data_IF_756359717063
#
_entry.id   IF_756359717063
#
_cell.length_a   1.000
_cell.length_b   1.000
_cell.length_c   1.000
_cell.angle_alpha   90.00
_cell.angle_beta   90.00
_cell.angle_gamma   90.00
#
_symmetry.space_group_name_H-M   'P 1'
#
loop_
_entity.id
_entity.type
_entity.pdbx_description
1 polymer ?
#
# COMPACT_ATOMS: atom_id res chain seq x y z
N UNK A 1 0.90 -13.29 -12.79
CA UNK A 1 -0.06 -13.12 -13.56
C UNK A 1 0.55 -11.78 -14.79
N UNK A 2 -0.10 -11.83 -15.97
CA UNK A 2 0.72 -11.51 -17.21
C UNK A 2 0.41 -9.50 -17.01
N UNK A 3 -0.54 -9.17 -15.87
CA UNK A 3 0.04 -7.69 -15.62
C UNK A 3 1.25 -7.34 -14.44
N UNK A 4 1.31 -8.12 -14.11
CA UNK A 4 2.54 -8.51 -12.74
C UNK A 4 3.89 -8.47 -13.87
N UNK A 5 4.24 -9.33 -14.66
CA UNK A 5 5.30 -9.16 -15.66
C UNK A 5 5.35 -7.64 -16.77
N UNK A 6 4.08 -7.44 -17.23
CA UNK A 6 4.43 -6.02 -17.68
C UNK A 6 4.84 -5.20 -17.13
N UNK A 7 4.23 -5.09 -15.41
CA UNK A 7 4.77 -3.62 -14.74
C UNK A 7 6.40 -4.48 -14.26
N UNK A 8 7.00 -5.42 -14.13
CA UNK A 8 8.43 -6.08 -14.28
C UNK A 8 8.86 -5.66 -15.38
N UNK A 9 8.07 -5.74 -16.35
CA UNK A 9 9.23 -5.24 -17.93
C UNK A 9 8.97 -3.49 -17.78
N UNK A 10 8.23 -2.70 -17.74
CA UNK A 10 8.00 -1.25 -17.17
C UNK A 10 9.01 -0.96 -16.24
N UNK A 11 9.90 -2.02 -15.34
CA UNK A 11 11.04 -1.27 -13.94
C UNK A 11 9.66 -0.54 -13.20
N UNK A 12 8.66 -1.00 -12.88
CA UNK A 12 7.88 -0.30 -11.92
C UNK A 12 7.93 -0.32 -10.51
N UNK A 13 8.69 -1.57 -9.97
CA UNK A 13 8.87 -2.24 -8.59
C UNK A 13 10.29 -1.55 -8.38
N UNK A 14 11.13 -1.10 -9.39
CA UNK A 14 12.63 -0.08 -8.91
C UNK A 14 12.34 1.16 -9.47
N UNK A 15 10.99 1.75 -9.11
CA UNK A 15 11.38 3.12 -9.17
C UNK A 15 12.15 4.42 -8.38
N UNK A 16 11.94 3.90 -6.86
CA UNK A 16 12.25 4.52 -6.24
C UNK A 16 13.89 3.96 -5.33
N UNK A 17 14.40 2.66 -6.05
CA UNK A 17 15.46 2.18 -5.92
C UNK A 17 16.54 3.21 -6.62
N UNK A 18 17.74 3.07 -5.78
CA UNK A 18 18.56 3.84 -6.75
C UNK A 18 19.15 3.35 -7.68
N UNK A 19 19.80 3.69 -9.04
CA UNK A 19 20.54 3.28 -10.12
C UNK A 19 21.63 2.28 -9.43
N UNK A 20 22.87 2.05 -8.54
CA UNK A 20 23.31 1.65 -7.93
C UNK A 20 22.87 -0.02 -7.44
N UNK A 21 21.83 -0.20 -7.06
CA UNK A 21 20.91 -1.14 -7.11
C UNK A 21 20.17 -1.51 -7.58
N UNK A 22 20.00 -1.00 -9.01
CA UNK A 22 19.51 -1.71 -10.57
C UNK A 22 18.34 -0.94 -10.29
N UNK A 23 17.35 -0.04 -9.48
CA UNK A 23 16.32 0.91 -9.91
C UNK A 23 16.53 2.00 -10.76
N UNK A 24 15.32 3.08 -10.84
CA UNK A 24 15.69 4.19 -11.66
C UNK A 24 16.06 5.63 -10.53
N UNK A 25 15.98 5.35 -9.21
CA UNK A 25 16.46 6.57 -8.78
C UNK A 25 15.62 7.98 -8.72
N UNK A 26 14.35 7.36 -9.24
CA UNK A 26 13.10 8.57 -8.76
C UNK A 26 12.77 9.16 -7.85
N UNK A 27 12.25 10.23 -7.76
CA UNK A 27 11.92 10.72 -6.53
C UNK A 27 10.25 10.25 -5.90
N UNK A 28 9.93 11.13 -5.10
CA UNK A 28 8.31 10.73 -3.83
C UNK A 28 7.43 11.39 -5.20
N UNK A 29 7.98 12.68 -5.50
CA UNK A 29 6.88 12.81 -6.61
C UNK A 29 6.38 12.38 -7.92
N UNK A 30 7.72 12.20 -8.37
CA UNK A 30 7.29 11.10 -9.59
C UNK A 30 6.56 9.73 -9.58
N UNK A 31 6.88 9.24 -8.52
CA UNK A 31 6.40 8.13 -7.99
C UNK A 31 4.91 8.05 -7.67
N UNK A 32 4.62 9.02 -7.18
CA UNK A 32 3.24 9.33 -6.97
C UNK A 32 2.16 9.47 -7.91
N UNK A 33 3.18 10.45 -8.82
CA UNK A 33 2.04 10.31 -9.92
C UNK A 33 2.10 9.65 -11.18
N UNK A 34 3.44 8.36 -10.72
CA UNK A 34 2.93 7.05 -11.62
C UNK A 34 1.89 6.33 -10.88
N UNK A 35 1.71 6.42 -9.47
CA UNK A 35 1.14 5.87 -8.51
C UNK A 35 -0.59 5.99 -9.17
N UNK A 36 -0.76 7.22 -9.00
CA UNK A 36 -1.60 8.31 -10.18
C UNK A 36 -2.54 7.37 -11.23
N UNK A 37 -1.84 7.49 -12.20
CA UNK A 37 -2.06 6.82 -13.20
C UNK A 37 -2.87 5.10 -13.09
N UNK A 38 -1.81 4.45 -12.39
CA UNK A 38 -2.04 3.09 -12.14
C UNK A 38 -3.26 3.30 -11.60
N UNK A 39 -3.68 3.67 -10.58
CA UNK A 39 -5.04 3.84 -9.74
C UNK A 39 -6.37 4.45 -10.42
N UNK A 40 -5.54 5.67 -11.38
CA UNK A 40 -6.83 5.72 -12.63
C UNK A 40 -7.20 4.35 -13.10
N UNK A 41 -6.51 3.39 -13.64
CA UNK A 41 -6.35 2.64 -14.81
C UNK A 41 -7.60 1.30 -13.58
N UNK A 42 -6.34 0.77 -12.30
CA UNK A 42 -7.08 0.38 -11.68
C UNK A 42 -6.57 0.07 -10.23
N UNK A 43 -7.61 0.66 -9.27
CA UNK A 43 -6.46 0.80 -8.19
C UNK A 43 -6.04 -0.41 -7.21
N UNK A 44 -6.28 -1.48 -8.30
CA UNK A 44 -5.01 -2.96 -7.59
C UNK A 44 -3.59 -2.80 -7.94
N UNK A 45 -3.99 -2.42 -8.84
CA UNK A 45 -2.25 -2.18 -9.75
C UNK A 45 -1.56 -1.57 -8.73
N UNK A 46 -1.79 -0.30 -8.57
CA UNK A 46 -1.08 0.74 -7.68
C UNK A 46 -1.03 0.19 -6.62
N UNK A 47 -1.81 -1.00 -5.91
CA UNK A 47 -1.54 -1.63 -4.60
C UNK A 47 -0.22 -2.49 -4.48
N UNK A 48 -0.09 -3.16 -5.97
CA UNK A 48 0.84 -4.40 -6.21
C UNK A 48 2.43 -3.26 -5.30
N UNK A 49 2.49 -1.97 -5.73
CA UNK A 49 3.65 -1.85 -5.97
C UNK A 49 3.79 -0.68 -4.64
N UNK A 50 2.62 -0.22 -4.37
CA UNK A 50 2.44 0.38 -2.82
C UNK A 50 3.21 -0.28 -1.77
N UNK A 51 2.70 -1.66 -1.35
CA UNK A 51 3.05 -2.34 -0.43
C UNK A 51 4.33 -2.84 -0.59
N UNK A 52 5.09 -2.82 -1.99
CA UNK A 52 6.04 -2.99 -2.06
C UNK A 52 7.27 -2.23 -1.72
N UNK A 53 6.83 -0.89 -2.19
CA UNK A 53 7.23 0.58 -2.17
C UNK A 53 7.84 0.59 -0.54
N UNK A 54 6.51 -0.13 0.66
CA UNK A 54 7.19 0.20 2.29
C UNK A 54 8.41 -0.47 2.04
N UNK A 55 8.39 -1.85 1.78
CA UNK A 55 9.64 -2.57 1.89
C UNK A 55 10.88 -1.67 1.68
N UNK A 56 10.87 -1.31 0.26
CA UNK A 56 11.96 -0.52 0.04
C UNK A 56 12.59 0.60 0.59
N UNK A 57 11.49 1.71 1.11
CA UNK A 57 11.55 2.89 1.52
C UNK A 57 12.03 2.34 3.24
N UNK A 58 11.69 1.33 3.67
CA UNK A 58 12.61 0.99 4.81
C UNK A 58 13.79 0.08 4.78
N UNK A 59 14.15 -0.64 3.83
CA UNK A 59 15.52 -0.98 3.70
C UNK A 59 16.60 0.17 3.36
N UNK A 60 15.69 1.17 2.43
CA UNK A 60 16.48 2.68 1.79
C UNK A 60 16.87 3.29 3.51
N UNK A 61 16.08 3.56 4.30
CA UNK A 61 16.07 4.22 4.98
C UNK A 61 17.30 3.80 6.37
N UNK A 62 16.65 2.73 6.67
CA UNK A 62 17.14 2.10 7.90
C UNK A 62 18.00 0.43 7.31
N UNK A 63 18.04 -0.28 6.46
CA UNK A 63 18.71 -0.98 6.25
C UNK A 63 20.38 -1.35 6.24
N UNK A 64 20.69 -1.86 6.71
CA UNK A 64 22.15 -2.16 6.52
C UNK A 64 22.70 -2.30 5.23
N UNK A 65 24.11 -1.95 4.95
CA UNK A 65 24.26 -2.37 3.54
C UNK A 65 24.51 -3.62 3.02
N UNK A 66 24.61 -4.49 3.90
CA UNK A 66 24.49 -6.11 3.66
C UNK A 66 23.06 -5.97 3.70
N UNK A 67 21.87 -5.78 4.07
CA UNK A 67 20.61 -5.79 3.54
C UNK A 67 19.77 -5.16 2.54
N UNK A 68 20.69 -4.10 2.36
CA UNK A 68 20.68 -3.48 0.59
C UNK A 68 20.68 -4.30 -0.50
N UNK A 69 22.40 -4.73 -0.50
CA UNK A 69 22.76 -5.59 -1.56
C UNK A 69 22.16 -6.32 -1.33
N UNK A 70 21.65 -7.46 -0.11
CA UNK A 70 20.74 -8.72 -0.49
C UNK A 70 19.72 -8.74 -0.85
N UNK A 71 18.72 -7.78 -0.80
CA UNK A 71 17.52 -7.36 -1.17
C UNK A 71 17.23 -6.54 -2.20
N UNK A 72 17.81 -5.64 -2.41
CA UNK A 72 17.28 -4.35 -3.27
C UNK A 72 17.48 -4.48 -4.68
N UNK A 73 18.26 -5.00 -5.17
CA UNK A 73 18.40 -5.88 -6.50
C UNK A 73 17.64 -6.69 -6.87
N UNK A 74 17.28 -7.82 -6.10
CA UNK A 74 15.51 -8.75 -6.69
C UNK A 74 14.82 -7.82 -6.39
N UNK A 75 14.36 -6.58 -5.94
CA UNK A 75 13.17 -5.83 -5.30
C UNK A 75 13.11 -5.20 -6.43
N UNK A 76 14.19 -4.66 -7.08
CA UNK A 76 14.45 -3.45 -8.41
C UNK A 76 13.69 -4.18 -9.41
N UNK A 77 13.84 -5.30 -9.78
CA UNK A 77 13.46 -6.25 -10.56
C UNK A 77 11.97 -6.85 -10.55
N UNK A 78 11.24 -7.07 -9.29
CA UNK A 78 10.10 -7.51 -9.18
C UNK A 78 10.26 -8.86 -8.68
N UNK A 79 11.84 -9.59 -8.43
CA UNK A 79 11.78 -10.92 -8.61
C UNK A 79 11.12 -11.10 -6.72
N UNK A 80 12.02 -10.50 -5.60
CA UNK A 80 11.82 -10.56 -4.51
C UNK A 80 10.48 -9.40 -4.54
N UNK A 81 9.14 -9.19 -3.99
CA UNK A 81 8.15 -8.91 -3.51
C UNK A 81 7.92 -8.24 -1.83
N UNK A 82 7.66 -7.03 -1.86
CA UNK A 82 7.69 -6.88 -0.11
C UNK A 82 6.14 -7.17 0.65
N UNK A 83 6.02 -7.34 1.62
CA UNK A 83 4.79 -6.85 1.84
C UNK A 83 4.75 -6.05 3.67
N UNK A 84 3.41 -5.26 4.22
CA UNK A 84 4.01 -4.83 5.21
C UNK A 84 2.76 -5.09 6.31
N UNK A 85 3.09 -5.57 7.18
CA UNK A 85 2.67 -6.50 8.21
C UNK A 85 2.86 -5.58 9.44
N UNK A 86 1.61 -4.99 9.98
CA UNK A 86 1.19 -4.72 11.38
C UNK A 86 -0.11 -5.03 11.87
N UNK A 87 -0.79 -4.87 11.11
CA UNK A 87 -2.25 -4.86 11.48
C UNK A 87 -2.69 -6.79 12.05
N UNK A 88 -2.90 -6.92 13.73
CA UNK A 88 -3.83 -8.28 13.61
C UNK A 88 -5.48 -8.10 13.87
N UNK A 89 -5.77 -9.79 14.04
CA UNK A 89 -7.37 -9.55 14.33
C UNK A 89 -7.72 -8.74 15.11
N UNK A 90 -7.02 -8.58 16.49
CA UNK A 90 -7.09 -7.40 17.42
C UNK A 90 -6.91 -6.45 17.50
N UNK A 91 -5.79 -6.23 16.96
CA UNK A 91 -5.13 -4.38 16.67
C UNK A 91 -4.94 -4.00 15.61
N UNK A 92 -5.60 -2.81 15.22
CA UNK A 92 -5.25 -2.36 14.15
C UNK A 92 -5.26 -0.81 14.14
N UNK A 93 -6.00 0.24 14.64
CA UNK A 93 -5.44 1.19 14.95
C UNK A 93 -4.43 1.73 16.33
N UNK A 94 -4.78 0.54 17.40
CA UNK A 94 -3.77 0.34 18.56
C UNK A 94 -2.70 -0.06 18.24
N UNK A 95 -2.13 -0.40 17.31
CA UNK A 95 -0.71 -0.97 17.00
C UNK A 95 -0.37 -1.33 18.11
N UNK A 96 0.18 -0.50 19.07
CA UNK A 96 0.73 -1.18 20.28
C UNK A 96 0.03 -2.13 21.45
N UNK A 97 -1.06 -2.25 20.87
CA UNK A 97 -1.66 -3.15 21.74
C UNK A 97 -1.57 -5.46 21.22
N UNK A 98 -0.71 -5.09 19.75
CA UNK A 98 -0.30 -5.92 19.02
C UNK A 98 0.33 -7.23 20.29
N UNK A 99 -0.13 -8.38 19.31
CA UNK A 99 0.16 -9.89 20.18
C UNK A 99 1.09 -10.55 19.70
N UNK A 100 1.30 -10.53 18.43
CA UNK A 100 2.50 -10.97 17.57
C UNK A 100 4.13 -10.90 18.49
N UNK A 101 4.67 -11.77 18.93
CA UNK A 101 5.69 -12.27 19.84
C UNK A 101 6.74 -12.59 19.28
N UNK A 102 8.02 -12.05 19.02
CA UNK A 102 9.49 -12.92 19.01
C UNK A 102 10.37 -12.97 20.26
N UNK A 103 10.80 -14.40 20.48
CA UNK A 103 11.82 -14.27 21.79
C UNK A 103 13.25 -15.06 21.24
N UNK A 104 14.29 -14.91 21.43
CA UNK A 104 15.66 -15.28 21.35
C UNK A 104 15.82 -16.34 21.65
N UNK A 105 16.17 -17.23 20.80
CA UNK A 105 16.94 -18.92 21.07
C UNK A 105 18.21 -19.27 20.67
N UNK A 106 18.53 -19.95 20.66
CA UNK A 106 19.70 -20.51 20.27
C UNK A 106 20.32 -20.16 19.14
N UNK A 107 21.59 -19.95 19.12
CA UNK A 107 22.38 -19.62 17.61
C UNK A 107 21.94 -18.32 16.48
N UNK A 108 21.74 -17.36 17.64
CA UNK A 108 21.69 -16.23 16.66
C UNK A 108 20.48 -16.20 16.00
N UNK A 109 19.43 -16.67 16.43
CA UNK A 109 17.99 -16.69 16.08
C UNK A 109 16.97 -16.21 16.84
N UNK A 110 15.47 -16.12 16.29
CA UNK A 110 14.49 -15.54 17.13
C UNK A 110 13.31 -16.68 16.24
N UNK A 111 12.53 -16.89 17.61
CA UNK A 111 11.10 -17.39 17.19
C UNK A 111 10.23 -16.73 17.19
N UNK A 112 9.41 -16.52 16.01
CA UNK A 112 8.14 -15.54 15.85
C UNK A 112 7.04 -16.53 16.36
N UNK A 113 5.78 -15.99 16.86
CA UNK A 113 5.13 -16.20 16.92
C UNK A 113 3.32 -15.14 17.17
N UNK A 114 2.55 -15.39 16.51
CA UNK A 114 1.48 -14.58 16.69
C UNK A 114 0.78 -14.80 14.66
N UNK A 115 0.00 -13.71 14.50
CA UNK A 115 -0.71 -13.50 13.14
C UNK A 115 -0.83 -12.56 12.84
N UNK A 116 -0.94 -12.48 12.19
CA UNK A 116 -1.07 -10.58 11.21
C UNK A 116 -2.33 -10.87 10.17
N UNK A 117 -2.81 -9.33 10.05
CA UNK A 117 -4.49 -10.08 9.46
C UNK A 117 -4.34 -8.76 8.00
N UNK A 118 -4.98 -8.50 7.39
CA UNK A 118 -5.15 -7.92 5.94
C UNK A 118 -3.87 -7.12 5.30
N UNK A 119 -2.66 -8.52 5.22
CA UNK A 119 -1.52 -7.88 4.79
C UNK A 119 -2.18 -8.11 2.81
N UNK A 120 -2.04 -7.38 2.20
CA UNK A 120 -1.93 -6.64 0.85
C UNK A 120 -0.23 -7.38 0.32
N UNK A 121 -0.49 -8.09 -0.63
CA UNK A 121 0.67 -8.94 -1.23
C UNK A 121 0.77 -10.23 -0.35
N UNK A 122 0.66 -10.67 0.58
CA UNK A 122 0.98 -11.36 1.94
C UNK A 122 1.01 -13.05 1.30
N UNK A 123 0.41 -13.64 0.28
CA UNK A 123 0.74 -14.56 -0.34
C UNK A 123 1.90 -14.11 -1.36
N UNK A 124 1.83 -13.01 -2.11
CA UNK A 124 2.43 -12.98 -3.56
C UNK A 124 3.77 -12.49 -2.53
N UNK A 125 4.01 -11.97 -1.54
CA UNK A 125 5.75 -11.18 -1.65
C UNK A 125 6.57 -12.57 -0.89
N UNK A 126 7.94 -12.01 -1.30
CA UNK A 126 9.14 -13.33 -0.73
C UNK A 126 9.59 -12.47 0.83
N UNK A 127 9.46 -11.12 1.01
CA UNK A 127 9.82 -10.50 2.22
C UNK A 127 8.64 -9.77 2.66
N UNK A 128 8.56 -10.08 3.88
CA UNK A 128 7.23 -9.73 4.85
C UNK A 128 8.11 -8.84 5.84
N UNK A 129 7.80 -7.30 5.95
CA UNK A 129 8.42 -6.61 7.27
C UNK A 129 7.11 -6.67 8.17
N UNK A 130 7.35 -7.03 9.05
CA UNK A 130 6.78 -7.64 10.36
C UNK A 130 6.98 -6.60 11.41
N UNK A 131 5.80 -6.30 12.57
CA UNK A 131 6.14 -5.71 13.56
C UNK A 131 5.69 -6.51 15.23
N UNK A 132 6.67 -6.98 15.58
CA UNK A 132 6.35 -7.86 16.58
C UNK A 132 6.42 -7.66 18.25
N UNK A 133 6.36 -7.58 19.16
CA UNK A 133 7.00 -7.47 20.27
C UNK A 133 7.87 -8.73 20.51
N UNK A 134 9.11 -7.96 20.85
CA UNK A 134 10.61 -8.41 21.44
C UNK A 134 10.51 -8.03 23.14
N UNK A 135 10.35 -7.29 23.70
CA UNK A 135 10.24 -7.16 25.07
C UNK A 135 8.30 -6.63 25.48
N UNK A 136 7.55 -7.93 25.76
CA UNK A 136 6.07 -7.26 26.00
C UNK A 136 6.60 -6.52 27.49
N UNK A 137 7.07 -6.29 28.22
CA UNK A 137 7.12 -5.36 29.50
C UNK A 137 7.64 -3.80 29.28
N UNK A 138 8.13 -3.89 27.92
CA UNK A 138 8.89 -2.93 27.99
C UNK A 138 7.46 -1.15 28.13
N UNK A 139 8.23 -0.45 29.06
CA UNK A 139 7.39 0.78 29.11
C UNK A 139 8.52 2.30 28.67
N UNK A 140 7.79 3.06 27.34
CA UNK A 140 6.56 2.86 26.75
C UNK A 140 6.10 1.29 25.60
N UNK A 141 5.39 1.04 25.73
CA UNK A 141 5.02 -0.40 24.78
C UNK A 141 5.50 -0.20 24.05
N UNK A 142 5.96 0.82 22.36
CA UNK A 142 6.33 0.91 21.73
C UNK A 142 8.06 0.54 21.61
N UNK A 143 8.82 0.98 22.64
CA UNK A 143 9.86 0.69 22.87
C UNK A 143 10.71 -1.12 22.74
N UNK A 144 9.24 -1.71 23.45
CA UNK A 144 9.33 -2.99 22.57
C UNK A 144 9.38 -3.72 21.53
N UNK A 145 9.20 -2.93 20.58
CA UNK A 145 8.50 -3.61 19.27
C UNK A 145 9.59 -3.50 18.39
N UNK A 146 9.86 -4.42 17.61
CA UNK A 146 10.96 -4.83 16.60
C UNK A 146 10.62 -5.04 15.16
N UNK A 147 11.07 -4.58 14.29
CA UNK A 147 10.27 -4.97 12.41
C UNK A 147 11.73 -5.52 12.17
N UNK A 148 11.34 -6.99 11.51
CA UNK A 148 11.85 -8.58 11.46
C UNK A 148 11.37 -8.38 9.73
N UNK A 149 12.61 -8.97 8.67
CA UNK A 149 12.47 -8.82 7.39
C UNK A 149 12.19 -10.58 7.72
N UNK A 150 10.87 -10.97 7.97
CA UNK A 150 10.37 -12.46 7.64
C UNK A 150 10.45 -13.23 5.97
N UNK A 151 11.18 -13.85 5.53
CA UNK A 151 11.74 -14.58 4.19
C UNK A 151 10.05 -15.39 4.58
N UNK A 152 10.21 -15.99 3.09
CA UNK A 152 8.99 -16.97 2.81
C UNK A 152 8.85 -17.27 1.38
N UNK A 153 8.05 -18.62 0.89
CA UNK A 153 8.37 -18.46 -0.36
C UNK A 153 7.30 -17.80 -0.94
N UNK A 154 7.32 -17.17 -2.26
CA UNK A 154 6.83 -16.75 -2.89
C UNK A 154 5.20 -17.69 -3.19
N UNK A 155 4.14 -17.15 -3.58
CA UNK A 155 2.57 -17.91 -3.98
C UNK A 155 2.48 -19.26 -2.86
N UNK A 156 3.48 -19.36 -1.99
CA UNK A 156 3.68 -21.01 -0.89
C UNK A 156 2.36 -20.64 -0.31
N UNK A 157 1.42 -21.33 0.52
CA UNK A 157 0.93 -21.17 1.64
C UNK A 157 1.22 -21.61 2.60
N UNK A 158 2.21 -23.18 2.80
CA UNK A 158 2.71 -23.26 3.90
C UNK A 158 3.89 -23.54 3.76
N UNK A 159 4.63 -23.13 4.04
CA UNK A 159 6.20 -23.19 4.22
C UNK A 159 7.15 -24.70 4.81
N UNK A 160 8.18 -25.03 4.13
CA UNK A 160 8.76 -26.30 5.07
C UNK A 160 10.38 -25.78 4.59
N UNK A 161 11.08 -26.51 5.59
CA UNK A 161 12.22 -26.57 5.68
C UNK A 161 12.70 -25.75 6.90
N UNK A 162 13.79 -25.17 6.33
CA UNK A 162 14.26 -23.59 6.71
C UNK A 162 12.93 -22.58 7.25
N UNK A 163 11.98 -22.04 6.58
CA UNK A 163 11.46 -21.47 6.66
C UNK A 163 9.87 -21.97 7.11
N UNK A 164 9.88 -23.43 7.75
CA UNK A 164 8.53 -23.96 8.47
C UNK A 164 8.12 -22.60 9.53
N UNK A 165 6.84 -22.87 9.86
CA UNK A 165 6.06 -22.24 10.55
C UNK A 165 5.72 -20.81 10.63
N UNK A 166 5.76 -20.54 9.27
CA UNK A 166 5.34 -19.21 8.50
C UNK A 166 4.41 -19.67 7.32
N UNK A 167 3.28 -19.55 7.58
CA UNK A 167 1.99 -19.80 6.92
C UNK A 167 1.04 -18.96 6.43
N UNK A 168 0.22 -19.03 5.16
CA UNK A 168 -0.17 -17.77 4.85
C UNK A 168 -1.33 -18.41 4.66
N UNK A 169 -2.82 -18.58 5.33
CA UNK A 169 -4.16 -18.64 4.95
C UNK A 169 -4.48 -18.61 3.75
N UNK A 170 -5.68 -18.95 3.20
CA UNK A 170 -6.80 -18.80 1.63
C UNK A 170 -6.59 -17.11 2.03
N UNK A 171 -6.83 -16.03 0.93
CA UNK A 171 -6.97 -15.10 0.66
C UNK A 171 -8.29 -14.53 1.37
N UNK A 172 -8.20 -13.76 1.56
CA UNK A 172 -9.62 -12.78 2.62
C UNK A 172 -10.28 -12.59 1.07
N UNK A 173 -11.55 -13.02 1.47
CA UNK A 173 -12.43 -12.48 0.33
C UNK A 173 -13.40 -10.72 0.84
N UNK A 174 -12.92 -9.89 -0.34
CA UNK A 174 -13.31 -8.67 -0.48
C UNK A 174 -14.36 -7.71 -1.23
N UNK A 175 -15.12 -6.72 -0.73
CA UNK A 175 -16.04 -6.67 -1.52
C UNK A 175 -15.23 -5.79 -2.68
N UNK A 176 -14.56 -4.99 -2.73
CA UNK A 176 -12.98 -4.47 -3.95
C UNK A 176 -12.07 -4.87 -3.56
N UNK A 177 -11.33 -4.59 -4.72
CA UNK A 177 -9.79 -4.60 -4.44
C UNK A 177 -9.28 -5.83 -4.88
N UNK A 178 -9.92 -6.49 -6.11
CA UNK A 178 -9.75 -7.86 -5.95
C UNK A 178 -8.71 -8.42 -6.82
N UNK A 179 -7.84 -7.55 -7.70
CA UNK A 179 -6.77 -7.68 -8.24
C UNK A 179 -5.33 -7.32 -7.73
N UNK A 180 -5.36 -7.54 -6.15
CA UNK A 180 -4.72 -8.22 -5.39
C UNK A 180 -4.91 -8.84 -3.84
N UNK A 181 -4.23 -9.47 -3.61
CA UNK A 181 -4.52 -10.59 -2.42
C UNK A 181 -4.63 -9.66 -1.12
N UNK A 182 -5.21 -9.91 -0.30
CA UNK A 182 -5.29 -9.75 0.83
C UNK A 182 -5.39 -10.36 1.90
N UNK A 183 -4.12 -11.09 2.99
CA UNK A 183 -4.09 -12.54 3.47
C UNK A 183 -4.10 -12.52 4.81
N UNK A 184 -3.63 -13.50 6.12
CA UNK A 184 -3.27 -13.66 6.88
C UNK A 184 -2.29 -13.81 6.91
N UNK A 185 -0.75 -14.00 8.05
CA UNK A 185 0.54 -14.23 7.74
C UNK A 185 0.61 -15.15 9.19
N UNK A 186 0.51 -16.39 9.54
CA UNK A 186 0.28 -17.02 10.71
C UNK A 186 1.74 -17.20 10.89
N UNK A 187 2.26 -16.95 12.47
CA UNK A 187 3.87 -17.38 12.70
C UNK A 187 3.41 -18.50 13.89
N UNK A 188 3.77 -19.76 13.55
CA UNK A 188 3.95 -20.93 14.53
C UNK A 188 5.73 -21.53 14.72
N UNK A 189 6.30 -20.67 15.81
CA UNK A 189 7.66 -21.16 16.19
C UNK A 189 7.91 -20.82 14.63
N UNK A 190 8.19 -19.69 13.66
CA UNK A 190 8.62 -19.34 12.98
C UNK A 190 10.29 -19.08 12.90
N UNK A 191 11.10 -19.46 12.63
CA UNK A 191 12.97 -19.23 13.16
C UNK A 191 13.48 -17.99 12.21
N UNK A 192 13.49 -17.03 12.65
CA UNK A 192 14.29 -15.70 11.59
C UNK A 192 15.50 -15.08 12.56
N UNK A 193 16.57 -15.35 11.54
CA UNK A 193 17.78 -15.13 12.08
C UNK A 193 18.24 -13.67 12.42
N UNK A 194 19.08 -13.62 13.22
CA UNK A 194 19.23 -12.20 13.95
C UNK A 194 19.32 -11.13 12.98
N UNK A 195 20.26 -11.38 12.08
CA UNK A 195 20.73 -10.90 10.71
C UNK A 195 19.02 -10.20 9.92
N UNK A 196 17.97 -10.55 10.04
CA UNK A 196 17.13 -9.97 9.63
C UNK A 196 16.34 -9.30 10.27
N UNK A 197 17.00 -8.93 11.19
CA UNK A 197 16.17 -7.35 12.46
C UNK A 197 16.65 -6.25 11.48
N UNK A 198 15.40 -5.11 11.00
CA UNK A 198 15.99 -4.29 10.32
C UNK A 198 16.51 -3.05 11.15
N UNK A 199 18.23 -2.87 10.26
CA UNK A 199 18.85 -2.04 11.06
C UNK A 199 20.08 -3.27 11.80
N UNK A 200 20.17 -4.47 12.00
CA UNK A 200 20.83 -6.33 12.57
C UNK A 200 20.03 -5.17 13.75
N UNK A 201 20.16 -6.61 14.71
CA UNK A 201 19.78 -6.87 16.27
C UNK A 201 20.16 -6.04 17.15
N UNK A 202 21.64 -5.09 17.13
CA UNK A 202 21.93 -4.86 18.35
C UNK A 202 21.44 -3.20 18.33
N UNK A 203 20.77 -2.42 16.82
CA UNK A 203 20.76 -1.21 16.39
C UNK A 203 18.94 -1.36 16.25
N UNK A 204 18.64 -2.27 15.97
CA UNK A 204 17.53 -3.16 15.70
C UNK A 204 16.44 -2.97 16.38
N UNK A 205 16.78 -3.77 17.74
CA UNK A 205 15.82 -4.09 18.73
C UNK A 205 15.20 -3.50 19.22
N UNK A 206 13.91 -3.02 19.68
CA UNK A 206 12.78 -1.79 19.58
C UNK A 206 12.85 -0.76 19.47
N UNK A 207 13.44 -0.99 18.07
CA UNK A 207 13.15 0.60 16.89
C UNK A 207 11.88 0.23 15.90
N UNK A 208 11.64 -0.75 15.78
CA UNK A 208 10.07 -1.12 14.76
C UNK A 208 9.47 -0.51 14.57
N UNK A 209 8.72 0.22 15.57
CA UNK A 209 7.41 0.85 15.68
C UNK A 209 7.81 1.97 14.86
N UNK A 210 9.08 3.00 15.68
CA UNK A 210 9.38 4.28 14.81
C UNK A 210 9.45 4.20 13.60
N UNK A 211 10.09 3.20 12.77
CA UNK A 211 10.97 2.53 11.51
C UNK A 211 9.15 2.26 10.52
N UNK A 212 8.30 2.15 11.50
CA UNK A 212 7.23 1.41 10.71
C UNK A 212 6.77 2.60 10.63
N UNK A 213 6.33 3.71 11.66
CA UNK A 213 5.19 4.81 11.49
C UNK A 213 6.26 5.43 10.47
N UNK A 214 7.67 6.17 10.80
CA UNK A 214 7.96 6.77 9.56
C UNK A 214 7.19 6.21 7.70
N UNK A 215 7.67 4.74 8.01
CA UNK A 215 6.95 4.34 6.22
C UNK A 215 6.00 4.56 5.93
N UNK A 216 5.07 4.83 7.06
CA UNK A 216 3.06 4.99 7.04
C UNK A 216 2.86 6.64 6.74
N UNK A 217 4.26 7.61 7.10
CA UNK A 217 4.21 8.80 6.31
C UNK A 217 4.26 9.14 4.86
N UNK A 218 5.28 7.88 4.20
CA UNK A 218 5.32 8.08 2.68
C UNK A 218 4.30 7.29 2.14
N UNK A 219 3.58 6.16 3.01
CA UNK A 219 2.21 5.91 2.55
C UNK A 219 0.97 6.68 2.45
N UNK A 220 0.70 7.11 3.50
CA UNK A 220 -0.16 8.40 3.51
C UNK A 220 -0.30 9.03 1.71
N UNK A 221 0.95 9.66 1.36
CA UNK A 221 0.84 10.29 -0.10
C UNK A 221 0.87 9.12 -1.04
N UNK A 222 1.06 8.37 -1.12
CA UNK A 222 0.51 6.89 -1.75
C UNK A 222 -0.41 6.35 -1.85
N UNK A 223 -1.71 6.97 -0.53
CA UNK A 223 -2.85 6.09 -0.51
C UNK A 223 -3.70 7.68 -1.43
N UNK A 224 -3.43 9.04 -0.71
CA UNK A 224 -3.74 10.22 -1.25
C UNK A 224 -3.62 10.20 -2.88
N UNK A 225 -2.47 9.71 -3.79
CA UNK A 225 -2.58 9.26 -5.23
C UNK A 225 -3.42 8.77 -5.71
N UNK A 226 -3.41 7.39 -4.82
CA UNK A 226 -4.68 6.36 -5.33
C UNK A 226 -6.14 6.92 -5.51
N UNK A 227 -6.30 7.77 -4.43
CA UNK A 227 -7.63 8.79 -4.27
C UNK A 227 -7.96 9.95 -5.09
N UNK A 228 -6.70 10.19 -5.84
CA UNK A 228 -6.61 11.20 -7.10
C UNK A 228 -6.88 10.32 -8.06
N UNK A 229 -6.37 9.41 -8.41
CA UNK A 229 -6.38 8.32 -9.60
C UNK A 229 -8.04 7.99 -9.90
N UNK A 230 -8.28 7.31 -8.59
CA UNK A 230 -9.75 6.71 -8.85
C UNK A 230 -11.02 8.09 -9.15
N UNK A 231 -10.87 9.19 -8.33
CA UNK A 231 -11.71 10.57 -8.49
C UNK A 231 -11.41 11.00 -9.70
N UNK A 232 -10.36 10.68 -10.56
CA UNK A 232 -9.69 11.19 -12.06
C UNK A 232 -10.98 10.30 -12.65
N UNK A 233 -10.78 9.23 -12.55
CA UNK A 233 -11.26 8.30 -13.40
C UNK A 233 -12.73 8.21 -13.05
N UNK A 234 -13.50 8.08 -12.00
CA UNK A 234 -15.18 8.76 -11.77
C UNK A 234 -15.17 10.04 -12.76
N UNK A 235 -14.91 10.78 -12.80
CA UNK A 235 -14.79 12.51 -13.37
C UNK A 235 -14.70 11.67 -15.05
N UNK A 236 -13.85 11.83 -15.75
CA UNK A 236 -13.84 11.13 -17.09
C UNK A 236 -15.00 9.81 -17.32
N UNK A 237 -15.26 9.38 -16.30
CA UNK A 237 -16.61 8.26 -16.31
C UNK A 237 -17.98 8.88 -17.27
N UNK A 238 -18.08 10.20 -15.74
CA UNK A 238 -19.02 10.65 -16.10
C UNK A 238 -19.28 11.59 -16.80
N UNK A 239 -18.16 12.39 -16.93
CA UNK A 239 -18.34 13.29 -18.43
C UNK A 239 -18.51 12.51 -19.69
N UNK A 240 -18.14 11.81 -19.65
CA UNK A 240 -18.35 10.51 -21.41
C UNK A 240 -20.00 9.81 -21.33
N UNK A 241 -20.55 9.99 -19.75
CA UNK A 241 -21.75 9.18 -20.03
C UNK A 241 -22.51 10.17 -20.07
N UNK A 242 -22.42 11.29 -19.48
CA UNK A 242 -23.38 12.45 -19.52
C UNK A 242 -23.68 13.18 -21.06
N UNK A 243 -22.62 13.31 -22.03
CA UNK A 243 -22.57 13.69 -23.48
C UNK A 243 -23.11 12.54 -24.29
N UNK A 244 -23.27 11.59 -23.84
CA UNK A 244 -23.77 10.07 -24.82
C UNK A 244 -25.20 10.00 -24.34
N UNK A 245 -25.69 9.69 -22.53
CA UNK A 245 -26.67 10.00 -22.19
C UNK A 245 -28.05 11.42 -22.60
N UNK A 246 -29.22 10.61 -23.10
CA UNK A 246 -29.99 11.73 -23.50
C UNK A 246 -31.34 11.35 -22.31
N UNK A 247 -32.25 12.51 -21.99
CA UNK A 247 -33.24 12.64 -21.22
C UNK A 247 -33.83 14.06 -21.64
N UNK A 248 -34.97 13.92 -21.98
CA UNK A 248 -35.86 15.13 -22.41
C UNK A 248 -35.45 15.90 -23.60
N UNK A 249 -35.38 15.03 -24.67
CA UNK A 249 -34.63 15.35 -26.06
C UNK A 249 -33.40 15.92 -26.47
N UNK A 250 -32.29 16.49 -24.65
CA UNK A 250 -30.73 16.27 -25.02
C UNK A 250 -29.75 15.51 -24.21
N UNK A 251 -28.88 15.69 -24.33
CA UNK A 251 -27.56 15.31 -23.43
C UNK A 251 -27.61 15.14 -22.09
N UNK A 252 -27.83 14.99 -21.07
CA UNK A 252 -27.86 15.00 -19.65
C UNK A 252 -26.94 15.85 -19.25
N UNK A 253 -25.41 16.05 -19.65
CA UNK A 253 -24.61 17.23 -19.42
C UNK A 253 -25.19 18.71 -19.89
N UNK A 254 -26.41 18.65 -20.31
CA UNK A 254 -27.01 20.23 -20.30
C UNK A 254 -28.20 20.37 -19.69
N UNK A 255 -28.43 19.82 -18.62
CA UNK A 255 -29.03 19.66 -17.53
C UNK A 255 -27.80 20.37 -16.34
N UNK A 256 -28.19 21.62 -15.60
CA UNK A 256 -27.63 22.48 -14.68
C UNK A 256 -27.27 21.64 -13.63
N UNK A 257 -27.84 20.68 -12.97
CA UNK A 257 -27.77 19.72 -11.75
C UNK A 257 -26.55 18.90 -12.39
N UNK A 258 -26.48 18.18 -13.20
CA UNK A 258 -25.43 17.78 -13.99
C UNK A 258 -24.39 18.52 -14.20
N UNK A 259 -24.41 19.89 -14.70
CA UNK A 259 -23.10 20.52 -15.01
C UNK A 259 -21.95 21.04 -13.65
N UNK A 260 -23.39 21.23 -12.25
CA UNK A 260 -22.59 21.54 -11.70
C UNK A 260 -21.85 19.79 -10.48
N UNK A 261 -22.72 18.76 -10.31
CA UNK A 261 -22.02 18.15 -10.12
C UNK A 261 -20.63 17.51 -10.70
N UNK A 262 -20.83 17.69 -12.21
CA UNK A 262 -18.94 17.71 -12.85
C UNK A 262 -18.01 18.60 -12.49
N UNK A 263 -18.65 19.94 -12.18
CA UNK A 263 -17.55 21.23 -11.65
C UNK A 263 -17.16 20.86 -10.61
N UNK A 264 -18.16 20.21 -9.81
CA UNK A 264 -17.98 19.97 -8.16
C UNK A 264 -17.10 18.78 -8.19
N UNK A 265 -16.75 17.55 -9.04
CA UNK A 265 -15.99 16.57 -8.67
C UNK A 265 -14.49 17.22 -9.39
N UNK A 266 -14.64 18.03 -10.48
CA UNK A 266 -13.35 18.37 -11.16
C UNK A 266 -12.85 19.03 -10.21
N UNK A 267 -13.12 20.10 -9.31
CA UNK A 267 -12.63 21.20 -8.18
C UNK A 267 -12.21 19.81 -7.40
N UNK A 268 -12.75 18.90 -6.88
CA UNK A 268 -12.59 18.13 -5.95
C UNK A 268 -10.58 16.96 -6.17
N UNK A 269 -11.03 16.95 -7.36
CA UNK A 269 -9.86 16.08 -8.28
C UNK A 269 -8.61 17.13 -8.09
N UNK A 270 -8.60 18.20 -8.88
CA UNK A 270 -7.96 19.18 -9.02
C UNK A 270 -7.47 19.31 -7.83
N UNK A 271 -7.83 19.85 -6.51
CA UNK A 271 -7.35 20.04 -5.23
C UNK A 271 -6.81 18.82 -4.37
N UNK A 272 -7.19 17.93 -4.89
CA UNK A 272 -6.85 16.88 -3.66
C UNK A 272 -5.18 16.55 -4.79
N UNK A 273 -5.07 16.11 -6.20
CA UNK A 273 -3.81 16.35 -6.20
C UNK A 273 -3.06 17.44 -6.17
N UNK A 274 -3.40 18.63 -6.13
CA UNK A 274 -2.07 19.84 -5.40
C UNK A 274 -1.84 19.48 -4.10
N UNK A 275 -2.55 18.89 -2.94
CA UNK A 275 -2.31 18.63 -2.28
C UNK A 275 -1.20 17.53 -1.73
N UNK A 276 -1.80 16.48 -2.67
CA UNK A 276 -0.88 15.23 -2.91
C UNK A 276 0.53 15.51 -3.12
N UNK A 277 0.39 16.56 -4.50
CA UNK A 277 2.04 16.70 -5.13
C UNK A 277 2.74 17.58 -4.30
N UNK A 278 1.88 18.74 -3.20
CA UNK A 278 2.72 19.78 -2.31
C UNK A 278 3.30 18.87 -1.20
N UNK A 279 2.97 17.76 -0.57
CA UNK A 279 2.99 16.70 0.48
C UNK A 279 4.44 15.67 -0.11
N UNK A 280 4.11 15.32 -1.26
CA UNK A 280 5.86 14.83 -1.89
C UNK A 280 6.37 15.39 -2.13
N UNK A 281 6.24 16.63 -2.78
CA UNK A 281 7.73 17.89 -2.82
C UNK A 281 8.29 17.68 -1.51
N UNK A 282 7.47 18.04 -0.14
CA UNK A 282 7.69 18.57 0.54
C UNK A 282 9.10 17.34 0.88
N UNK A 283 8.32 16.36 0.90
CA UNK A 283 9.49 14.95 1.14
C UNK A 283 10.67 15.24 0.54
N UNK A 284 11.02 15.01 -0.95
CA UNK A 284 11.51 15.23 -1.40
C UNK A 284 12.63 16.08 -1.67
N UNK A 285 12.50 17.27 -0.79
CA UNK A 285 13.03 18.43 -0.22
C UNK A 285 13.73 18.49 0.78
N UNK A 286 13.35 16.99 1.79
CA UNK A 286 13.65 16.70 3.22
C UNK A 286 13.23 17.77 4.00
N UNK A 287 11.83 18.07 3.62
CA UNK A 287 11.09 18.59 4.90
C UNK A 287 10.36 17.91 5.30
N UNK A 288 10.11 18.44 6.56
CA UNK A 288 8.89 17.64 7.74
C UNK A 288 7.39 17.77 7.17
N UNK A 289 6.91 16.83 6.85
CA UNK A 289 5.74 16.61 5.89
C UNK A 289 4.21 15.98 6.16
N UNK A 290 4.64 15.34 7.21
CA UNK A 290 3.87 15.05 8.11
C UNK A 290 1.95 15.21 8.11
N UNK A 291 1.92 16.09 8.89
CA UNK A 291 0.62 17.00 8.58
C UNK A 291 0.33 16.90 7.21
N UNK A 292 0.96 17.37 5.57
CA UNK A 292 0.55 17.66 4.69
C UNK A 292 0.41 16.36 4.57
N UNK A 293 1.25 15.16 4.70
CA UNK A 293 0.39 14.06 4.05
C UNK A 293 -0.80 13.36 4.54
N UNK A 294 -0.58 13.93 6.13
CA UNK A 294 -2.37 13.03 6.35
C UNK A 294 -3.10 13.84 5.84
N UNK A 295 -3.43 15.42 5.71
CA UNK A 295 -4.19 16.28 5.06
C UNK A 295 -4.29 15.71 3.71
N UNK A 296 -3.21 15.58 2.75
CA UNK A 296 -3.66 15.05 1.81
C UNK A 296 -4.69 14.02 1.49
N UNK A 297 -3.71 12.74 2.27
CA UNK A 297 -4.68 10.97 2.60
C UNK A 297 -6.06 11.90 2.85
N UNK A 298 -6.11 12.72 3.53
CA UNK A 298 -7.83 12.84 4.62
C UNK A 298 -8.81 13.10 2.77
N UNK A 299 -8.33 14.75 2.23
CA UNK A 299 -9.14 15.10 1.54
C UNK A 299 -9.02 14.30 0.09
N UNK A 300 -7.72 13.56 -0.16
CA UNK A 300 -8.04 12.76 -1.67
C UNK A 300 -8.91 12.17 -1.54
N UNK A 301 -8.59 11.27 -0.20
CA UNK A 301 -9.71 9.63 0.20
C UNK A 301 -10.83 10.02 0.10
N UNK A 302 -11.74 11.16 0.70
CA UNK A 302 -13.06 11.42 0.88
C UNK A 302 -13.68 12.34 -0.73
N UNK A 303 -12.76 12.84 -1.62
CA UNK A 303 -12.48 13.35 -2.90
C UNK A 303 -12.98 11.95 -3.72
N UNK A 304 -12.63 10.96 -3.31
CA UNK A 304 -12.75 9.84 -4.16
C UNK A 304 -14.11 9.14 -4.17
N UNK A 305 -14.37 9.11 -2.84
CA UNK A 305 -15.73 8.36 -2.56
C UNK A 305 -16.93 9.46 -2.82
N UNK A 306 -16.49 11.10 -2.86
CA UNK A 306 -17.18 11.85 -3.31
C UNK A 306 -17.45 11.89 -5.00
N UNK A 307 -16.64 11.74 -5.92
CA UNK A 307 -16.13 12.22 -7.19
C UNK A 307 -17.19 10.27 -7.79
N UNK A 308 -16.68 9.21 -6.68
CA UNK A 308 -17.40 7.74 -7.20
C UNK A 308 -18.78 7.99 -7.35
N UNK A 309 -18.99 8.48 -6.25
CA UNK A 309 -20.60 8.44 -5.67
C UNK A 309 -21.45 9.36 -6.31
N UNK A 310 -21.33 10.28 -7.09
CA UNK A 310 -21.43 11.35 -8.18
C UNK A 310 -21.36 10.85 -9.87
N UNK A 311 -20.51 10.30 -9.58
CA UNK A 311 -20.12 9.34 -11.25
C UNK A 311 -21.55 8.04 -11.28
N UNK A 312 -21.68 7.50 -10.20
CA UNK A 312 -22.70 6.51 -9.76
C UNK A 312 -24.09 6.84 -10.10
N UNK A 313 -24.53 8.24 -9.74
CA UNK A 313 -25.87 8.76 -9.83
C UNK A 313 -25.48 9.53 -11.16
N UNK A 314 -24.81 9.94 -11.88
CA UNK A 314 -25.32 10.13 -13.39
C UNK A 314 -25.06 8.96 -13.68
N UNK A 315 -24.58 8.18 -14.03
CA UNK A 315 -25.00 7.06 -14.53
C UNK A 315 -26.76 6.17 -14.37
N UNK A 316 -26.86 6.66 -13.17
CA UNK A 316 -28.50 6.52 -12.59
C UNK A 316 -28.45 4.54 -12.38
N UNK A 317 -29.81 4.21 -13.20
CA UNK A 317 -29.64 2.71 -13.08
C UNK A 317 -28.57 2.30 -13.54
N UNK A 318 -27.76 2.12 -14.40
CA UNK A 318 -26.86 2.14 -15.27
C UNK A 318 -25.10 1.72 -14.67
N UNK A 319 -25.29 2.46 -13.58
CA UNK A 319 -24.33 2.67 -12.34
C UNK A 319 -24.04 1.80 -11.69
N UNK A 320 -25.61 0.60 -11.55
CA UNK A 320 -25.60 -0.04 -10.52
C UNK A 320 -24.90 -1.67 -11.81
N UNK A 321 -24.79 -1.75 -12.91
CA UNK A 321 -24.84 -2.80 -13.53
C UNK A 321 -23.13 -2.91 -13.67
N UNK A 322 -22.61 -4.33 -14.08
CA UNK A 322 -21.21 -4.40 -14.10
C UNK A 322 -21.05 -4.52 -15.33
N UNK A 323 -21.87 -3.73 -16.43
CA UNK A 323 -21.20 -3.76 -17.42
C UNK A 323 -20.67 -1.91 -17.72
N UNK A 324 -21.21 -1.25 -17.09
CA UNK A 324 -20.30 -0.37 -16.78
C UNK A 324 -19.26 -0.12 -15.85
N UNK A 325 -18.10 0.33 -15.87
CA UNK A 325 -17.01 0.67 -14.71
C UNK A 325 -16.96 1.07 -13.57
N UNK A 326 -18.08 2.39 -13.17
CA UNK A 326 -18.04 2.40 -12.12
C UNK A 326 -18.35 1.88 -11.04
N UNK A 327 -19.18 0.64 -11.00
CA UNK A 327 -19.85 -0.34 -10.39
C UNK A 327 -18.40 -1.41 -9.22
N UNK A 328 -17.52 -0.70 -10.41
CA UNK A 328 -16.01 -1.45 -9.60
C UNK A 328 -15.35 -0.48 -8.77
N UNK A 329 -15.36 0.73 -9.59
CA UNK A 329 -14.75 2.03 -8.67
C UNK A 329 -15.26 2.34 -6.88
N UNK A 330 -17.11 2.03 -7.31
CA UNK A 330 -18.06 1.91 -5.97
C UNK A 330 -17.21 0.91 -5.08
N UNK A 331 -17.05 -0.14 -5.76
CA UNK A 331 -16.46 -1.32 -4.42
C UNK A 331 -15.09 -0.74 -3.93
N UNK A 332 -14.71 -0.75 -4.66
CA UNK A 332 -12.71 -0.33 -4.68
C UNK A 332 -12.48 1.03 -3.94
N UNK A 333 -13.41 2.13 -3.95
CA UNK A 333 -13.19 3.07 -3.09
C UNK A 333 -13.31 3.44 -1.73
N UNK A 334 -13.74 2.22 -1.00
CA UNK A 334 -13.83 2.24 0.44
C UNK A 334 -13.07 1.79 0.79
N UNK A 335 -11.54 1.26 0.42
CA UNK A 335 -9.93 1.30 0.88
C UNK A 335 -9.70 2.41 1.23
N UNK A 336 -9.88 3.51 0.52
CA UNK A 336 -8.83 4.82 0.41
C UNK A 336 -9.22 5.18 1.99
#
# INVERSE_FOLDING_TARGET
>A
TEIVEQMKELGLFGTTIPEEYGGMGLDLTTYTMIVEELARGWISISGIINTHYFGVYLLMNFGTEEQKQKYLPQMATGELRASFSLSEPEAGSDVQSLKTTASKVEDGMWEINGAKMWVTNGLMSSLCFVLVKTDPSAEPAFKGMTCFIAEKESGVHENTGALKGFNVPPKIKKMGYKGVESTELVFDGYRCPSENILVGEEAGVGQGFIQMMDALEVGRVNVAARGVGIAQRALELALRYSQERKTFGKPIAQHQAIQFKLADMATQVDAARLMTIRAARMKDNGERSDLEAGMAKLFASEAGHFCVEECFRIHGGYGYSKEYEVERLYRDVPLL
#
